data_IF_480077616724
#
_entry.id   IF_480077616724
#
_cell.length_a   1.000
_cell.length_b   1.000
_cell.length_c   1.000
_cell.angle_alpha   90.00
_cell.angle_beta   90.00
_cell.angle_gamma   90.00
#
_symmetry.space_group_name_H-M   'P 1'
#
loop_
_entity.id
_entity.type
_entity.pdbx_description
1 polymer ?
#
# COMPACT_ATOMS: atom_id res chain seq x y z
N UNK A 1 -34.78 11.84 10.10
CA UNK A 1 -34.15 11.44 10.37
C UNK A 1 -34.09 10.63 11.31
N UNK A 2 -34.55 9.28 11.57
CA UNK A 2 -34.89 8.13 12.37
C UNK A 2 -33.39 7.94 13.13
N UNK A 3 -33.57 6.99 13.74
CA UNK A 3 -32.86 6.35 14.89
C UNK A 3 -32.10 5.40 13.43
N UNK A 4 -32.69 4.61 12.25
CA UNK A 4 -32.16 3.62 11.09
C UNK A 4 -32.00 4.61 10.33
N UNK A 5 -32.07 5.55 9.79
CA UNK A 5 -31.17 6.34 9.09
C UNK A 5 -29.80 6.90 9.26
N UNK A 6 -30.02 7.34 10.66
CA UNK A 6 -28.52 7.56 11.03
C UNK A 6 -27.70 6.17 11.11
N UNK A 7 -28.08 5.04 11.56
CA UNK A 7 -27.35 3.93 11.62
C UNK A 7 -27.05 3.15 10.29
N UNK A 8 -28.05 3.71 9.29
CA UNK A 8 -27.55 3.64 7.41
C UNK A 8 -26.30 4.22 7.33
N UNK A 9 -26.49 5.49 7.37
CA UNK A 9 -25.50 6.74 6.61
C UNK A 9 -24.33 6.33 6.97
N UNK A 10 -24.36 6.05 8.76
CA UNK A 10 -22.64 5.34 9.15
C UNK A 10 -21.99 4.46 8.51
N UNK A 11 -22.78 3.01 8.39
CA UNK A 11 -22.24 2.20 7.67
C UNK A 11 -21.83 2.63 6.13
N UNK A 12 -22.35 3.52 5.72
CA UNK A 12 -22.24 3.90 3.88
C UNK A 12 -21.08 4.26 4.22
N UNK A 13 -20.78 5.64 5.62
CA UNK A 13 -19.39 6.02 5.89
C UNK A 13 -18.30 5.06 6.04
N UNK A 14 -18.38 4.16 6.70
CA UNK A 14 -17.48 3.33 7.14
C UNK A 14 -17.28 2.63 6.06
N UNK A 15 -17.58 2.55 5.32
CA UNK A 15 -17.86 1.55 3.97
C UNK A 15 -17.20 1.72 3.08
N UNK A 16 -17.50 3.39 2.41
CA UNK A 16 -16.86 4.21 2.03
C UNK A 16 -15.47 4.49 2.01
N UNK A 17 -15.05 4.79 3.31
CA UNK A 17 -13.92 4.89 4.02
C UNK A 17 -12.80 4.11 3.58
N UNK A 18 -13.38 3.04 4.37
CA UNK A 18 -12.43 1.41 3.82
C UNK A 18 -12.12 1.07 2.82
N UNK A 19 -13.07 1.50 1.92
CA UNK A 19 -12.89 1.55 0.11
C UNK A 19 -11.82 2.68 -0.27
N UNK A 20 -11.97 3.87 0.33
CA UNK A 20 -11.15 4.76 -0.10
C UNK A 20 -9.79 4.57 0.67
N UNK A 21 -9.56 3.71 1.40
CA UNK A 21 -8.69 3.76 2.30
C UNK A 21 -7.44 2.42 1.20
N UNK A 22 -8.35 1.17 1.24
CA UNK A 22 -7.88 0.49 0.50
C UNK A 22 -7.65 0.79 -1.31
N UNK A 23 -7.88 1.50 -1.75
CA UNK A 23 -7.22 2.29 -3.22
C UNK A 23 -6.03 3.22 -2.90
N UNK A 24 -6.25 4.29 -1.65
CA UNK A 24 -4.90 4.64 -1.32
C UNK A 24 -3.70 3.33 -1.49
N UNK A 25 -3.06 3.10 -2.94
CA UNK A 25 -2.08 2.52 -3.12
C UNK A 25 -1.03 2.12 -2.00
N UNK A 26 -0.42 1.01 -1.53
CA UNK A 26 0.57 0.78 -0.31
C UNK A 26 1.59 1.32 -0.79
N UNK A 27 2.06 1.80 -1.81
CA UNK A 27 2.78 2.70 -1.87
C UNK A 27 3.58 4.08 -2.65
N UNK A 28 3.30 4.83 -1.05
CA UNK A 28 3.02 6.31 -1.71
C UNK A 28 4.54 6.96 -2.17
N UNK A 29 5.78 6.42 -1.97
CA UNK A 29 6.94 6.83 -1.96
C UNK A 29 7.96 6.75 -2.72
N UNK A 30 7.74 5.37 -3.83
CA UNK A 30 8.29 4.89 -4.88
C UNK A 30 9.78 4.04 -4.45
N UNK A 31 10.36 3.68 -5.10
CA UNK A 31 11.80 3.09 -5.31
C UNK A 31 13.03 4.44 -4.98
N UNK A 32 14.10 3.96 -4.02
CA UNK A 32 15.44 4.37 -4.24
C UNK A 32 15.92 4.55 -5.39
N UNK A 33 16.22 5.59 -5.91
CA UNK A 33 17.33 5.96 -6.97
C UNK A 33 18.78 5.55 -7.13
N UNK A 34 19.30 4.76 -7.19
CA UNK A 34 21.16 4.24 -7.07
C UNK A 34 21.42 4.10 -8.14
N UNK A 35 22.41 5.01 -8.39
CA UNK A 35 22.96 5.08 -10.10
C UNK A 35 22.25 4.57 -11.33
N UNK A 36 21.15 5.26 -11.05
CA UNK A 36 19.57 5.25 -11.85
C UNK A 36 18.89 4.00 -11.93
N UNK A 37 19.67 2.58 -10.67
CA UNK A 37 18.81 1.30 -10.52
C UNK A 37 17.54 1.89 -9.84
N UNK A 38 16.69 0.94 -10.01
CA UNK A 38 15.47 1.12 -8.73
C UNK A 38 15.73 0.06 -7.84
N UNK A 39 15.78 0.91 -6.66
CA UNK A 39 16.20 -0.29 -5.25
C UNK A 39 15.07 0.14 -4.51
N UNK A 40 15.43 -1.32 -3.76
CA UNK A 40 14.82 -1.36 -2.25
C UNK A 40 14.80 -0.22 -1.36
N UNK A 41 14.13 0.35 -0.53
CA UNK A 41 14.63 1.31 0.43
C UNK A 41 14.82 0.78 1.52
N UNK A 42 14.54 -0.82 2.36
CA UNK A 42 14.86 -1.06 3.38
C UNK A 42 16.33 -1.93 3.20
N UNK A 43 16.39 -2.75 2.13
CA UNK A 43 17.65 -3.58 2.15
C UNK A 43 18.54 -2.97 1.04
N UNK A 44 18.06 -1.99 0.40
CA UNK A 44 19.03 -1.23 -1.01
C UNK A 44 19.36 -2.10 -2.04
N UNK A 45 18.65 -3.20 -2.03
CA UNK A 45 18.51 -4.27 -3.56
C UNK A 45 18.19 -3.66 -4.86
N UNK A 46 18.02 -4.01 -5.68
CA UNK A 46 17.80 -3.58 -7.32
C UNK A 46 16.48 -4.70 -7.02
N UNK A 47 15.34 -3.73 -7.32
CA UNK A 47 13.77 -4.06 -7.37
C UNK A 47 13.84 -5.09 -8.47
N UNK A 48 12.57 -5.88 -8.97
CA UNK A 48 12.90 -6.90 -10.00
C UNK A 48 12.10 -5.90 -11.17
N UNK A 49 11.96 -6.21 -12.41
CA UNK A 49 11.82 -5.20 -13.42
C UNK A 49 10.25 -5.79 -13.48
N UNK A 50 10.20 -7.45 -12.95
CA UNK A 50 8.29 -7.93 -13.31
C UNK A 50 7.66 -6.81 -11.71
N UNK A 51 8.43 -7.07 -10.94
CA UNK A 51 8.02 -6.18 -9.78
C UNK A 51 7.13 -5.22 -10.08
N UNK A 52 8.08 -3.90 -10.75
CA UNK A 52 7.70 -2.38 -10.93
C UNK A 52 6.98 -2.15 -12.00
N UNK A 53 6.88 -3.15 -12.86
CA UNK A 53 5.80 -3.55 -14.05
C UNK A 53 4.43 -3.77 -13.62
N UNK A 54 4.31 -4.45 -12.85
CA UNK A 54 3.05 -5.11 -12.20
C UNK A 54 2.48 -4.27 -11.20
N UNK A 55 3.33 -3.32 -9.98
CA UNK A 55 3.07 -2.35 -9.53
C UNK A 55 3.79 -1.22 -9.39
N UNK A 56 3.44 -0.28 -10.58
CA UNK A 56 4.18 0.95 -10.23
C UNK A 56 4.06 1.70 -9.25
N UNK A 57 4.85 2.41 -9.08
CA UNK A 57 5.88 3.14 -7.99
C UNK A 57 6.26 2.25 -6.70
N UNK A 58 6.55 0.81 -6.92
CA UNK A 58 6.70 -0.09 -5.84
C UNK A 58 7.88 0.89 -5.29
N UNK A 59 7.96 0.70 -3.54
CA UNK A 59 9.56 0.91 -3.41
C UNK A 59 10.18 -0.20 -2.25
N UNK A 60 9.32 -1.08 -1.88
CA UNK A 60 10.17 -2.71 -1.68
C UNK A 60 10.20 -3.69 -2.42
N UNK A 61 11.49 -4.44 -1.89
CA UNK A 61 11.53 -6.06 -2.68
C UNK A 61 10.21 -6.87 -2.07
N UNK A 62 10.21 -7.83 -2.62
CA UNK A 62 9.42 -8.59 -2.35
C UNK A 62 9.48 -8.90 -0.97
N UNK A 63 10.79 -9.24 -0.62
CA UNK A 63 10.75 -10.08 0.62
C UNK A 63 10.60 -8.95 1.60
N UNK A 64 11.35 -7.88 1.63
CA UNK A 64 11.05 -6.47 2.61
C UNK A 64 9.38 -6.14 2.98
N UNK A 65 8.65 -6.14 1.78
CA UNK A 65 7.42 -6.03 1.47
C UNK A 65 6.35 -7.15 2.77
N UNK A 66 6.90 -8.57 2.46
CA UNK A 66 6.31 -9.62 3.42
C UNK A 66 6.16 -9.64 4.76
N UNK A 67 8.04 -9.02 4.71
CA UNK A 67 8.07 -8.72 6.62
C UNK A 67 7.38 -7.51 6.65
N UNK A 68 7.05 -6.52 6.08
CA UNK A 68 6.87 -5.37 6.92
C UNK A 68 4.92 -5.97 7.05
N UNK A 69 4.20 -6.71 6.18
CA UNK A 69 3.29 -6.97 6.11
C UNK A 69 3.13 -8.21 7.69
N UNK A 70 3.97 -8.73 7.90
CA UNK A 70 3.74 -10.05 8.91
C UNK A 70 3.90 -8.89 10.12
N UNK A 71 4.78 -8.21 10.39
CA UNK A 71 4.93 -7.04 11.77
C UNK A 71 4.13 -6.36 11.79
N UNK A 72 3.30 -6.33 10.93
CA UNK A 72 1.68 -5.30 10.63
C UNK A 72 0.44 -6.29 11.41
N UNK A 73 0.76 -7.23 11.26
CA UNK A 73 -0.29 -8.28 12.02
C UNK A 73 -0.16 -8.67 13.40
N UNK A 74 0.40 -8.17 14.38
CA UNK A 74 0.30 -8.16 15.14
C UNK A 74 0.47 -7.32 16.33
#
# INVERSE_FOLDING_TARGET
>A
MDLFDQASELERLERETALQNARKGTYQEGPEWIDGVPCCRECGDPIPAARLRAIPGVGLCRTCQEELELNAAD
#
